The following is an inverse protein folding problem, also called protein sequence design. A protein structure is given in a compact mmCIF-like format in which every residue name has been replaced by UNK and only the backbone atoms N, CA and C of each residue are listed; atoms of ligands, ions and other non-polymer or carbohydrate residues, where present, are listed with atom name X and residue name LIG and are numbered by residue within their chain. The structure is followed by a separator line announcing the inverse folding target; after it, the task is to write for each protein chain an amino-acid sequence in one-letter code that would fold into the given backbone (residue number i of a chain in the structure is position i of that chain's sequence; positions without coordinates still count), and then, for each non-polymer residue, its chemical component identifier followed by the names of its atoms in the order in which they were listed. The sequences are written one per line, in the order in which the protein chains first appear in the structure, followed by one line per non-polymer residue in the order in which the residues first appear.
data_IF_739579979420
#
_entry.id   IF_739579979420
#
_cell.length_a   1.000
_cell.length_b   1.000
_cell.length_c   1.000
_cell.angle_alpha   90.00
_cell.angle_beta   90.00
_cell.angle_gamma   90.00
#
_symmetry.space_group_name_H-M   'P 1'
#
loop_
_entity.id
_entity.type
_entity.pdbx_description
1 polymer ?
#
# COMPACT_ATOMS: atom_id res chain seq x y z
N UNK A 1 -8.35 2.39 35.12
CA UNK A 1 -7.41 1.85 34.93
C UNK A 1 -7.61 0.71 33.79
N UNK A 2 -8.33 -0.10 33.48
CA UNK A 2 -8.38 -1.24 32.29
C UNK A 2 -7.48 -0.58 30.95
N UNK A 3 -8.01 1.25 30.39
CA UNK A 3 -7.98 1.35 29.65
C UNK A 3 -6.44 1.65 29.12
N UNK A 4 -6.29 2.45 30.46
CA UNK A 4 -4.38 2.26 30.14
C UNK A 4 -3.35 1.05 30.29
N UNK A 5 -3.89 0.35 31.10
CA UNK A 5 -3.33 -1.09 30.55
C UNK A 5 -3.35 -1.86 29.10
N UNK A 6 -4.55 -1.19 28.44
CA UNK A 6 -4.47 -2.07 26.83
C UNK A 6 -3.74 -0.64 26.01
N UNK A 7 -3.71 0.56 26.29
CA UNK A 7 -2.69 1.47 25.34
C UNK A 7 -1.56 1.14 25.81
N UNK A 8 -0.83 0.94 27.02
CA UNK A 8 0.31 0.47 27.54
C UNK A 8 0.33 -1.31 26.53
N UNK A 9 -0.04 -2.10 26.80
CA UNK A 9 0.05 -3.51 26.19
C UNK A 9 0.73 -2.84 24.50
N UNK A 10 -0.80 -2.16 23.91
CA UNK A 10 -0.21 -1.62 22.27
C UNK A 10 0.69 -1.32 21.80
N UNK A 11 0.94 -0.45 22.96
CA UNK A 11 2.29 0.69 22.87
C UNK A 11 3.56 -0.49 23.18
N UNK A 12 3.32 -1.37 23.75
CA UNK A 12 4.88 -2.16 23.77
C UNK A 12 4.91 -3.03 23.03
N UNK A 13 3.48 -3.55 22.26
CA UNK A 13 3.59 -4.57 21.13
C UNK A 13 4.47 -4.05 19.79
N UNK A 14 4.09 -2.50 20.01
CA UNK A 14 4.25 -2.06 18.03
C UNK A 14 5.64 -1.54 18.26
N UNK A 15 6.14 -1.40 19.99
CA UNK A 15 7.92 -0.99 20.06
C UNK A 15 8.60 -2.28 20.32
N UNK A 16 8.10 -3.59 20.87
CA UNK A 16 8.67 -5.17 20.52
C UNK A 16 8.40 -5.37 18.97
N UNK A 17 7.80 -4.90 18.05
CA UNK A 17 7.52 -5.28 16.36
C UNK A 17 8.65 -4.13 15.86
N UNK A 18 8.68 -3.35 16.29
CA UNK A 18 9.84 -2.17 15.91
C UNK A 18 11.29 -2.37 16.07
N UNK A 19 11.55 -2.67 17.60
CA UNK A 19 12.60 -3.42 17.42
C UNK A 19 13.12 -4.79 16.69
N UNK A 20 12.26 -5.54 16.74
CA UNK A 20 12.50 -6.86 16.26
C UNK A 20 12.92 -6.69 14.40
N UNK A 21 11.97 -5.68 13.96
CA UNK A 21 12.57 -5.30 12.56
C UNK A 21 13.76 -4.59 12.28
N UNK A 22 14.29 -3.79 13.07
CA UNK A 22 14.88 -3.29 13.43
C UNK A 22 16.69 -4.45 13.66
N UNK A 23 16.38 -5.05 14.08
CA UNK A 23 17.15 -6.27 14.64
C UNK A 23 17.09 -7.07 12.91
N UNK A 24 16.28 -7.46 12.72
CA UNK A 24 16.43 -8.57 11.61
C UNK A 24 17.17 -7.69 10.53
N UNK A 25 16.64 -6.15 10.02
CA UNK A 25 17.62 -5.72 9.37
C UNK A 25 18.96 -5.20 9.61
N UNK A 26 19.34 -5.26 10.99
CA UNK A 26 21.30 -4.97 11.28
C UNK A 26 21.46 -6.51 11.43
N UNK A 27 20.88 -7.49 11.14
CA UNK A 27 21.63 -9.03 11.65
C UNK A 27 21.43 -10.16 10.36
N UNK A 28 20.45 -9.90 9.50
CA UNK A 28 20.21 -10.19 8.22
C UNK A 28 21.02 -10.13 7.11
N UNK A 29 20.78 -10.54 5.93
CA UNK A 29 21.84 -10.26 4.64
C UNK A 29 20.35 -9.22 4.25
N UNK A 30 20.83 -8.14 3.06
CA UNK A 30 19.52 -7.04 3.07
C UNK A 30 18.75 -8.06 1.99
N UNK A 31 18.67 -8.55 1.11
CA UNK A 31 17.97 -9.17 0.21
C UNK A 31 16.99 -9.84 1.16
N UNK A 32 17.67 -10.83 2.30
CA UNK A 32 16.30 -11.57 2.61
C UNK A 32 15.17 -10.74 3.75
N UNK A 33 16.05 -9.96 3.77
CA UNK A 33 15.07 -8.38 4.72
C UNK A 33 14.17 -7.70 3.71
N UNK A 34 14.16 -7.55 2.83
CA UNK A 34 13.75 -6.92 1.55
C UNK A 34 12.80 -7.94 1.61
N UNK A 35 13.23 -9.14 0.92
CA UNK A 35 11.98 -10.19 0.56
C UNK A 35 10.99 -10.38 1.49
N UNK A 36 11.57 -10.24 2.38
CA UNK A 36 10.65 -10.88 3.62
C UNK A 36 9.62 -9.45 4.05
N UNK A 37 10.26 -8.18 4.16
CA UNK A 37 9.44 -7.09 4.25
C UNK A 37 8.10 -6.81 3.12
N UNK A 38 8.76 -7.34 1.77
CA UNK A 38 7.70 -7.10 0.66
C UNK A 38 6.84 -8.01 0.71
N UNK A 39 7.27 -9.74 1.01
CA UNK A 39 6.29 -10.41 1.32
C UNK A 39 4.84 -10.52 2.27
N UNK A 40 5.32 -9.76 3.61
CA UNK A 40 4.16 -9.43 4.38
C UNK A 40 3.63 -7.84 3.62
N UNK A 41 4.25 -6.92 3.04
CA UNK A 41 2.89 -5.76 2.41
C UNK A 41 2.45 -6.50 1.33
N UNK A 42 2.39 -7.32 0.54
CA UNK A 42 1.67 -8.08 -0.43
C UNK A 42 0.42 -9.00 -0.10
N UNK A 43 1.43 -9.69 1.23
CA UNK A 43 0.11 -10.26 1.95
C UNK A 43 -0.90 -9.98 2.86
N UNK A 44 -0.63 -8.35 3.03
CA UNK A 44 -1.58 -7.81 3.97
C UNK A 44 -2.56 -7.20 2.85
N UNK A 45 -1.69 -6.57 1.90
CA UNK A 45 -2.58 -6.17 0.62
C UNK A 45 -3.60 -6.78 0.53
N UNK A 46 -3.36 -8.15 -0.47
CA UNK A 46 -3.95 -9.34 -0.62
C UNK A 46 -5.16 -9.20 -0.11
N UNK A 47 -5.20 -9.39 1.25
CA UNK A 47 -5.77 -9.66 2.49
C UNK A 47 -6.93 -8.70 2.71
N UNK A 48 -6.64 -7.58 2.56
CA UNK A 48 -7.39 -6.06 2.09
C UNK A 48 -8.63 -6.46 0.95
N UNK A 49 -7.59 -7.08 -0.04
CA UNK A 49 -8.50 -7.20 -1.25
C UNK A 49 -9.48 -8.79 -1.26
N UNK A 50 -9.30 -9.52 -0.40
CA UNK A 50 -9.80 -10.66 -0.22
C UNK A 50 -11.19 -10.17 0.81
N UNK A 51 -10.87 -9.35 1.74
CA UNK A 51 -11.69 -8.75 2.70
C UNK A 51 -12.82 -8.21 2.19
N UNK A 52 -12.25 -6.74 1.46
CA UNK A 52 -13.38 -6.61 0.51
C UNK A 52 -14.24 -6.72 -0.21
N UNK A 53 -13.99 -7.25 -1.19
CA UNK A 53 -14.06 -8.36 -2.11
C UNK A 53 -15.57 -9.53 -1.93
N UNK A 54 -15.24 -9.81 -0.65
CA UNK A 54 -16.25 -11.08 -0.05
C UNK A 54 -17.04 -10.11 0.55
N UNK A 55 -16.70 -9.37 1.61
CA UNK A 55 -17.68 -8.47 2.60
C UNK A 55 -18.45 -7.50 1.55
N UNK A 56 -18.34 -6.95 0.13
CA UNK A 56 -18.95 -6.89 -0.41
C UNK A 56 -20.57 -7.29 -0.96
N UNK A 57 -20.41 -8.32 -1.16
CA UNK A 57 -21.92 -9.20 -1.33
C UNK A 57 -22.68 -8.84 -0.03
N UNK A 58 -22.32 -8.69 1.01
CA UNK A 58 -22.92 -8.39 2.10
C UNK A 58 -23.49 -6.94 2.67
N UNK A 59 -22.22 -6.20 2.48
CA UNK A 59 -22.15 -4.81 3.12
C UNK A 59 -22.65 -3.75 1.74
N UNK A 60 -22.54 -3.99 0.37
CA UNK A 60 -22.81 -2.99 -0.38
C UNK A 60 -21.85 -1.84 -0.50
N UNK A 61 -20.83 -2.29 0.15
CA UNK A 61 -20.20 -0.58 0.65
C UNK A 61 -19.02 -0.89 -0.42
N UNK A 62 -19.76 -0.04 -1.65
CA UNK A 62 -18.25 0.89 -2.78
C UNK A 62 -17.17 1.37 -2.17
N UNK A 63 -16.97 1.62 -1.03
CA UNK A 63 -15.69 2.07 -0.90
C UNK A 63 -14.64 1.27 -0.19
N UNK A 64 -15.35 0.23 0.46
CA UNK A 64 -14.43 -0.75 0.82
C UNK A 64 -14.19 -1.65 -0.48
N UNK A 65 -15.01 -1.85 -1.21
CA UNK A 65 -14.65 -2.32 -2.63
C UNK A 65 -13.88 -1.30 -2.95
N UNK A 66 -13.88 -0.19 -3.57
CA UNK A 66 -12.96 0.66 -4.47
C UNK A 66 -11.59 0.09 -3.62
N UNK A 67 -11.42 0.77 -2.16
CA UNK A 67 -10.00 -0.10 -1.58
C UNK A 67 -9.51 -1.02 -1.81
N UNK A 68 -10.51 -2.18 -1.88
CA UNK A 68 -9.68 -3.42 -1.91
C UNK A 68 -9.20 -3.43 -3.04
N UNK A 69 -9.96 -3.03 -4.36
CA UNK A 69 -9.06 -3.28 -5.68
C UNK A 69 -8.03 -2.58 -5.83
N UNK A 70 -7.66 -1.25 -5.02
CA UNK A 70 -6.52 -0.86 -4.88
C UNK A 70 -5.46 -1.53 -4.66
N UNK A 71 -5.94 -1.71 -3.42
CA UNK A 71 -4.93 -2.78 -3.07
C UNK A 71 -4.35 -4.19 -3.64
N UNK A 72 -5.47 -4.81 -4.66
CA UNK A 72 -5.03 -5.77 -5.29
C UNK A 72 -4.28 -5.38 -6.36
N UNK A 73 -4.20 -4.74 -6.92
CA UNK A 73 -3.32 -3.59 -8.00
C UNK A 73 -1.88 -3.18 -7.07
N UNK A 74 -2.19 -2.45 -6.22
CA UNK A 74 -1.03 -2.32 -5.33
C UNK A 74 0.03 -4.01 -4.88
N UNK A 75 -0.46 -4.98 -4.55
CA UNK A 75 -0.22 -6.03 -4.53
C UNK A 75 0.97 -6.23 -5.73
N UNK A 76 0.48 -6.22 -7.07
CA UNK A 76 0.63 -6.80 -8.04
C UNK A 76 1.84 -5.90 -8.13
N UNK A 77 2.35 -4.87 -8.49
CA UNK A 77 3.23 -3.44 -8.00
C UNK A 77 4.40 -4.27 -7.38
N UNK A 78 3.92 -4.55 -6.03
CA UNK A 78 4.83 -4.77 -5.00
C UNK A 78 5.33 -6.13 -5.44
N UNK A 79 4.72 -7.29 -6.02
CA UNK A 79 4.85 -8.43 -6.07
C UNK A 79 6.00 -8.15 -7.44
N UNK A 80 5.73 -7.35 -8.40
CA UNK A 80 6.30 -7.84 -9.33
C UNK A 80 8.07 -6.98 -9.31
N UNK A 81 7.90 -5.87 -8.49
CA UNK A 81 9.32 -5.04 -8.01
C UNK A 81 9.77 -5.88 -6.88
N UNK A 82 9.11 -6.34 -6.25
CA UNK A 82 10.21 -7.87 -5.41
C UNK A 82 11.21 -8.81 -6.41
N UNK A 83 10.10 -9.23 -6.96
CA UNK A 83 10.87 -10.16 -8.36
C UNK A 83 12.05 -9.97 -9.44
N UNK A 84 11.84 -8.11 -9.48
CA UNK A 84 12.26 -7.11 -10.48
C UNK A 84 13.67 -6.89 -9.76
N UNK A 85 13.98 -6.62 -7.89
CA UNK A 85 14.83 -6.42 -7.35
C UNK A 85 16.07 -6.82 -7.74
N UNK A 86 17.18 -6.07 -8.05
CA UNK A 86 18.81 -6.03 -8.76
C UNK A 86 19.32 -7.26 -8.20
N UNK A 87 19.00 -7.87 -6.98
CA UNK A 87 20.15 -9.13 -6.47
C UNK A 87 18.71 -10.43 -6.42
N UNK A 88 17.53 -10.06 -6.80
CA UNK A 88 16.88 -11.59 -7.56
C UNK A 88 17.40 -12.33 -8.64
N UNK A 89 18.22 -11.79 -9.28
CA UNK A 89 18.25 -12.32 -10.74
C UNK A 89 17.19 -13.15 -11.44
N UNK A 90 16.05 -13.13 -11.14
CA UNK A 90 14.66 -13.76 -11.95
C UNK A 90 13.93 -13.03 -13.06
N UNK A 91 13.88 -11.93 -12.99
CA UNK A 91 13.38 -11.07 -14.32
C UNK A 91 14.26 -10.45 -15.05
N UNK A 92 14.94 -11.59 -16.79
CA UNK A 92 15.82 -11.23 -17.49
C UNK A 92 15.93 -9.27 -18.18
N UNK A 93 17.05 -9.25 -17.61
CA UNK A 93 16.99 -7.05 -18.14
C UNK A 93 15.90 -6.56 -17.32
N UNK A 94 15.69 -6.81 -15.90
CA UNK A 94 15.29 -6.26 -14.83
C UNK A 94 16.71 -5.02 -14.94
N UNK A 95 15.97 -3.91 -14.57
CA UNK A 95 17.25 -2.69 -13.91
C UNK A 95 16.66 -2.28 -12.51
N UNK A 96 17.25 -1.45 -12.02
CA UNK A 96 17.29 -0.86 -10.43
C UNK A 96 16.06 0.09 -10.74
N UNK A 97 16.45 0.92 -12.16
CA UNK A 97 15.11 1.91 -12.59
C UNK A 97 13.99 0.65 -12.62
N UNK A 98 13.86 0.32 -13.71
CA UNK A 98 12.70 -0.55 -13.31
C UNK A 98 11.56 -1.20 -12.22
N UNK A 99 12.80 -1.64 -10.97
CA UNK A 99 12.25 -1.84 -9.65
C UNK A 99 12.26 -0.65 -8.94
N UNK A 100 12.59 0.46 -9.55
CA UNK A 100 11.87 1.83 -8.58
C UNK A 100 10.69 2.33 -9.07
N UNK A 101 10.41 2.37 -10.58
CA UNK A 101 9.45 2.68 -11.18
C UNK A 101 8.04 1.84 -10.54
N UNK A 102 8.37 0.60 -10.39
CA UNK A 102 7.05 0.10 -10.06
C UNK A 102 6.68 0.11 -8.73
N UNK A 103 7.58 0.34 -8.01
CA UNK A 103 7.41 1.13 -6.38
C UNK A 103 6.52 1.99 -6.58
N UNK A 104 7.02 3.15 -7.54
CA UNK A 104 6.51 4.41 -7.22
C UNK A 104 5.24 4.52 -8.18
N UNK A 105 4.87 3.40 -8.81
CA UNK A 105 3.40 3.15 -9.32
C UNK A 105 2.53 2.63 -8.31
N UNK A 106 3.11 1.84 -7.85
CA UNK A 106 2.02 1.12 -6.76
C UNK A 106 1.85 2.02 -5.86
N UNK A 107 2.63 2.95 -5.66
CA UNK A 107 2.38 4.18 -4.21
C UNK A 107 1.70 5.00 -4.69
N UNK A 108 2.14 5.79 -5.71
CA UNK A 108 1.25 6.48 -6.55
C UNK A 108 -0.63 6.41 -6.52
N UNK A 109 -1.06 4.88 -6.84
CA UNK A 109 -2.19 4.15 -6.76
C UNK A 109 -2.91 3.80 -5.68
N UNK A 110 -1.60 3.66 -4.19
CA UNK A 110 -2.23 3.72 -3.14
C UNK A 110 -2.89 5.04 -2.38
N UNK A 111 -2.05 6.05 -2.64
CA UNK A 111 -2.34 7.52 -2.19
C UNK A 111 -3.26 7.76 -2.78
N UNK A 112 -3.27 8.14 -4.46
CA UNK A 112 -4.66 8.55 -4.98
C UNK A 112 -5.60 7.58 -4.58
N UNK A 113 -5.74 6.61 -4.60
CA UNK A 113 -7.02 5.92 -3.84
C UNK A 113 -7.41 6.35 -2.72
N UNK A 114 -6.60 6.49 -1.28
CA UNK A 114 -6.55 6.91 -0.17
C UNK A 114 -7.43 8.58 -0.28
N UNK A 115 -6.79 9.31 -1.13
CA UNK A 115 -6.82 10.70 -1.41
C UNK A 115 -8.87 10.74 -1.74
N UNK A 116 -8.95 9.87 -2.43
CA UNK A 116 -10.06 9.64 -3.56
C UNK A 116 -11.33 9.27 -2.36
N UNK A 117 -11.02 8.23 -1.47
CA UNK A 117 -12.17 8.01 0.00
C UNK A 117 -12.86 9.30 0.33
N UNK A 118 -12.22 10.38 0.52
CA UNK A 118 -13.35 11.45 1.55
C UNK A 118 -14.65 11.63 0.46
N UNK A 119 -14.40 11.84 -0.78
CA UNK A 119 -14.95 11.87 -1.87
C UNK A 119 -16.10 11.04 -2.57
N UNK A 120 -15.72 9.75 -2.47
CA UNK A 120 -16.31 8.42 -2.64
C UNK A 120 -17.73 8.22 -2.27
N UNK A 121 -17.64 8.57 -0.67
CA UNK A 121 -19.07 8.60 0.15
C UNK A 121 -20.26 9.02 -0.68
N UNK A 122 -19.78 10.30 -1.51
CA UNK A 122 -21.00 10.57 -2.23
C UNK A 122 -21.56 10.09 -3.44
N UNK A 123 -20.96 8.86 -3.74
CA UNK A 123 -21.40 8.78 -5.00
C UNK A 123 -21.26 7.14 -4.49
N UNK A 124 -22.38 6.13 -5.62
CA UNK A 124 -22.83 5.07 -6.34
C UNK A 124 -21.73 5.11 -7.45
N UNK A 125 -20.87 3.55 -7.39
CA UNK A 125 -20.37 3.62 -8.05
C UNK A 125 -20.71 2.21 -8.81
N UNK A 126 -20.47 1.82 -10.02
CA UNK A 126 -20.57 0.30 -10.56
C UNK A 126 -19.98 -0.76 -10.38
N UNK A 127 -19.57 -1.47 -10.09
CA UNK A 127 -18.84 -2.79 -9.86
C UNK A 127 -17.53 -2.61 -11.11
N UNK A 128 -18.27 -2.97 -11.81
CA UNK A 128 -17.46 -3.13 -13.37
C UNK A 128 -17.02 -1.70 -13.93
N UNK A 129 -17.38 -0.16 -13.35
CA UNK A 129 -16.63 0.54 -13.35
C UNK A 129 -15.19 0.75 -12.78
N UNK A 130 -15.50 0.47 -11.22
CA UNK A 130 -14.35 0.26 -10.42
C UNK A 130 -13.60 -0.50 -10.87
N UNK A 131 -13.76 -1.78 -11.38
CA UNK A 131 -12.60 -2.69 -11.41
C UNK A 131 -12.47 -1.99 -13.11
N UNK A 132 -12.87 -1.69 -14.03
CA UNK A 132 -12.39 -1.33 -15.30
C UNK A 132 -11.49 -0.60 -14.96
N UNK A 133 -11.72 0.80 -14.23
CA UNK A 133 -10.97 2.04 -14.08
C UNK A 133 -9.23 1.55 -13.57
N UNK A 134 -9.85 0.50 -12.26
CA UNK A 134 -8.26 0.54 -11.82
C UNK A 134 -7.16 -0.69 -12.69
N UNK A 135 -8.15 -1.32 -14.04
CA UNK A 135 -7.74 -2.38 -14.54
C UNK A 135 -6.60 -1.26 -15.44
N UNK A 136 -7.44 -0.33 -16.14
CA UNK A 136 -7.01 0.45 -17.23
C UNK A 136 -5.62 1.61 -16.71
N UNK A 137 -5.80 2.15 -15.41
CA UNK A 137 -4.83 3.22 -14.60
C UNK A 137 -3.75 2.27 -14.47
N UNK A 138 -3.87 0.64 -13.72
CA UNK A 138 -2.30 -0.01 -13.71
C UNK A 138 -1.78 -0.84 -15.14
N UNK A 139 -2.87 -1.01 -15.93
CA UNK A 139 -2.25 -1.38 -16.89
C UNK A 139 -1.34 -0.32 -17.97
N UNK A 140 -2.24 0.81 -17.76
CA UNK A 140 -1.05 2.01 -18.74
C UNK A 140 0.07 2.11 -17.92
N UNK A 141 0.23 2.42 -16.60
CA UNK A 141 1.42 2.62 -15.86
C UNK A 141 2.14 1.03 -16.10
N UNK A 142 1.74 -0.09 -16.28
CA UNK A 142 3.03 -1.15 -16.41
C UNK A 142 3.10 -0.73 -18.23
N UNK A 143 2.27 -0.44 -18.97
CA UNK A 143 2.79 -0.48 -20.37
C UNK A 143 3.56 0.97 -20.38
N UNK A 144 3.61 1.90 -19.91
CA UNK A 144 4.68 2.98 -19.72
C UNK A 144 6.23 2.85 -19.01
N UNK A 145 5.86 1.73 -18.19
CA UNK A 145 7.47 0.96 -17.27
C UNK A 145 7.73 0.68 -18.53
N UNK A 146 7.38 -0.43 -18.97
CA UNK A 146 7.77 -1.45 -19.95
C UNK A 146 8.53 -1.21 -21.40
N UNK A 147 7.23 0.24 -21.81
CA UNK A 147 8.21 0.49 -23.05
C UNK A 147 8.85 2.07 -22.40
N UNK A 148 9.67 2.57 -21.34
CA UNK A 148 10.23 3.46 -21.10
C UNK A 148 9.75 4.60 -21.22
N UNK A 149 8.55 4.65 -21.41
CA UNK A 149 7.81 6.04 -21.38
C UNK A 149 7.48 6.73 -19.60
N UNK A 150 7.45 5.66 -18.78
CA UNK A 150 7.22 5.66 -17.74
C UNK A 150 8.75 7.18 -16.92
N UNK A 151 8.87 8.17 -16.45
CA UNK A 151 9.70 8.81 -16.04
C UNK A 151 10.63 7.91 -15.47
N UNK A 152 12.21 8.39 -15.63
CA UNK A 152 13.39 8.23 -14.86
C UNK A 152 13.29 7.95 -13.30
N UNK A 153 13.35 7.04 -12.48
CA UNK A 153 13.42 6.93 -10.82
C UNK A 153 14.42 6.91 -10.43
N UNK A 154 15.43 6.38 -11.26
CA UNK A 154 17.15 6.03 -10.99
C UNK A 154 18.13 5.77 -12.18
N UNK A 155 19.13 5.82 -11.95
CA UNK A 155 20.32 6.19 -12.97
C UNK A 155 21.35 5.17 -11.78
N UNK A 156 22.12 4.83 -12.74
CA UNK A 156 23.02 4.19 -11.53
C UNK A 156 24.32 4.99 -10.97
N UNK A 157 24.57 5.87 -11.92
CA UNK A 157 25.63 7.24 -11.99
C UNK A 157 25.53 7.70 -10.70
N UNK A 158 23.81 8.15 -10.23
CA UNK A 158 23.55 9.74 -9.73
C UNK A 158 22.47 8.76 -8.79
N UNK A 159 22.01 7.90 -8.32
CA UNK A 159 21.60 7.30 -7.33
C UNK A 159 19.72 7.92 -7.96
N UNK A 160 18.80 8.18 -7.50
CA UNK A 160 17.68 8.53 -7.49
C UNK A 160 17.17 9.79 -8.16
N UNK A 161 16.59 9.59 -8.93
CA UNK A 161 15.97 11.18 -9.93
C UNK A 161 15.58 11.76 -9.16
N UNK A 162 15.33 13.53 -9.16
CA UNK A 162 14.98 14.34 -8.55
C UNK A 162 13.13 14.25 -8.80
N UNK A 163 12.65 13.42 -9.79
CA UNK A 163 11.32 12.98 -9.88
C UNK A 163 11.26 12.08 -8.73
N UNK A 164 11.70 10.76 -9.02
CA UNK A 164 11.72 10.02 -7.56
C UNK A 164 11.75 10.67 -6.44
N UNK A 165 12.63 11.38 -5.70
CA UNK A 165 12.50 12.34 -4.50
C UNK A 165 11.11 13.36 -4.14
N UNK A 166 11.25 13.81 -5.23
CA UNK A 166 9.61 15.10 -5.26
C UNK A 166 8.87 13.64 -5.07
N UNK A 167 7.94 12.63 -5.73
CA UNK A 167 7.48 11.91 -5.60
C UNK A 167 7.11 10.86 -4.35
N UNK A 168 8.09 10.48 -3.81
CA UNK A 168 8.20 10.14 -2.60
C UNK A 168 8.10 10.52 -1.16
N UNK A 169 8.50 11.95 -1.60
CA UNK A 169 8.36 13.17 -0.55
C UNK A 169 6.70 13.85 -0.60
N UNK A 170 6.42 13.85 -1.57
CA UNK A 170 4.63 13.55 -1.60
C UNK A 170 4.06 12.70 -0.66
N UNK A 171 4.05 11.44 -1.22
CA UNK A 171 3.65 10.31 -0.86
C UNK A 171 3.65 10.37 0.77
N UNK A 172 4.43 10.61 1.14
CA UNK A 172 4.82 10.72 2.77
C UNK A 172 4.88 11.56 3.53
N UNK A 173 4.15 12.76 2.61
CA UNK A 173 3.77 13.51 3.26
C UNK A 173 1.96 13.43 3.33
N UNK A 174 1.65 13.12 2.04
CA UNK A 174 0.26 12.76 2.47
C UNK A 174 -0.53 11.54 3.35
N UNK A 175 0.97 10.55 3.13
CA UNK A 175 0.39 9.46 4.29
C UNK A 175 0.31 10.08 5.73
N UNK A 176 1.46 11.33 6.28
CA UNK A 176 1.45 11.87 7.20
C UNK A 176 -0.01 12.55 7.52
N UNK A 177 -0.08 12.98 6.32
CA UNK A 177 -1.32 13.96 6.73
C UNK A 177 -2.86 13.50 7.36
N UNK A 178 -2.84 12.15 6.09
CA UNK A 178 -4.04 11.31 5.92
C UNK A 178 -4.01 10.84 7.86
N UNK A 179 -3.09 10.16 8.29
CA UNK A 179 -2.67 9.60 9.44
C UNK A 179 -2.69 10.49 10.58
N UNK A 180 -2.31 11.91 10.60
CA UNK A 180 -3.21 12.96 11.64
C UNK A 180 -4.70 13.03 11.92
N UNK A 181 -5.50 12.97 10.84
CA UNK A 181 -6.54 13.62 10.73
C UNK A 181 -7.17 11.76 11.00
N UNK A 182 -7.23 11.08 10.60
CA UNK A 182 -7.46 9.59 11.22
C UNK A 182 -7.52 9.41 12.70
N UNK A 183 -6.56 10.05 13.32
CA UNK A 183 -5.82 9.94 14.32
C UNK A 183 -7.24 10.99 15.33
N UNK A 184 -8.16 12.00 14.70
CA UNK A 184 -9.18 12.98 15.26
C UNK A 184 -10.52 12.69 14.36
N UNK A 185 -10.78 11.61 13.72
CA UNK A 185 -12.10 10.71 13.79
C UNK A 185 -12.64 10.22 14.93
N UNK A 186 -13.24 11.00 15.52
CA UNK A 186 -13.78 9.89 16.39
C UNK A 186 -14.87 8.97 15.97
N UNK A 187 -14.44 7.80 15.62
CA UNK A 187 -15.07 6.35 15.57
C UNK A 187 -16.52 6.52 15.95
N UNK A 188 -17.65 6.71 15.72
CA UNK A 188 -18.63 6.55 15.88
C UNK A 188 -19.21 4.98 15.71
N UNK A 189 -18.73 4.20 16.80
CA UNK A 189 -18.98 3.42 17.49
C UNK A 189 -20.84 2.92 17.75
N UNK A 190 -21.08 2.48 16.27
CA UNK A 190 -22.82 2.34 16.33
C UNK A 190 -23.13 1.95 17.55
N UNK A 191 -24.09 2.46 18.36
CA UNK A 191 -24.54 1.60 19.84
C UNK A 191 -25.17 0.59 19.60
N UNK A 192 -25.65 0.29 18.02
CA UNK A 192 -25.80 -1.67 18.62
C UNK A 192 -24.41 -2.63 18.47
N UNK A 193 -23.03 -1.95 17.89
CA UNK A 193 -22.11 -3.03 17.95
C UNK A 193 -21.43 -3.32 19.32
N UNK A 194 -21.60 -1.98 20.24
CA UNK A 194 -21.81 -2.10 21.46
C UNK A 194 -22.30 -2.81 22.66
N UNK A 195 -23.42 -3.04 21.88
CA UNK A 195 -24.34 -4.30 22.30
C UNK A 195 -24.31 -5.74 21.96
N UNK A 196 -23.46 -5.92 20.79
CA UNK A 196 -23.55 -7.29 20.85
C UNK A 196 -21.90 -7.70 21.11
N UNK A 197 -21.06 -6.81 21.75
CA UNK A 197 -19.48 -6.92 21.83
C UNK A 197 -19.68 -6.99 23.89
N UNK A 198 -20.28 -7.39 24.24
CA UNK A 198 -20.65 -7.62 25.53
C UNK A 198 -20.92 -8.83 26.00
#
# INVERSE_FOLDING_TARGET
MIERAKVWKRVSFSVFLLSFSVMLWLTQPFLLFHTVAEFISIFLALSLFIIGTQTYKYSKNDVLYFLSLAFFFVSLFDGVHTLAYKDMDLIPGATMNMATQLVIAGRLLQIGTLCTIPFLHRFTIRKGLQESLFLSVSGLMGVLIITGYFPTCYVEETGATLFNNTVEYVIVGVAVIAALIVGKINVVQSKRVLLYVR
#
